data_IF_754034714016
#
_entry.id   IF_754034714016
#
_cell.length_a   1.000
_cell.length_b   1.000
_cell.length_c   1.000
_cell.angle_alpha   90.00
_cell.angle_beta   90.00
_cell.angle_gamma   90.00
#
_symmetry.space_group_name_H-M   'P 1'
#
loop_
_entity.id
_entity.type
_entity.pdbx_description
1 polymer ?
#
# COMPACT_ATOMS: atom_id res chain seq x y z
N UNK A 1 -9.36 0.96 -5.64
CA UNK A 1 -10.30 1.91 -4.51
C UNK A 1 -9.92 3.14 -5.99
N UNK A 2 -11.42 2.87 -6.45
CA UNK A 2 -11.84 3.66 -7.75
C UNK A 2 -11.72 5.18 -8.06
N UNK A 3 -12.06 5.47 -6.58
CA UNK A 3 -12.28 6.61 -6.48
C UNK A 3 -11.33 7.84 -6.37
N UNK A 4 -10.03 7.35 -6.25
CA UNK A 4 -8.12 7.81 -6.12
C UNK A 4 -7.60 7.36 -7.47
N UNK A 5 -8.54 6.20 -8.71
CA UNK A 5 -8.00 5.40 -9.68
C UNK A 5 -7.06 4.86 -9.43
N UNK A 6 -6.41 4.25 -8.26
CA UNK A 6 -5.60 3.18 -7.84
C UNK A 6 -5.71 1.68 -7.61
N UNK A 7 -5.14 0.81 -7.87
CA UNK A 7 -5.55 -0.45 -7.86
C UNK A 7 -4.53 -1.44 -6.74
N UNK A 8 -4.34 -0.73 -5.40
CA UNK A 8 -3.70 -1.64 -4.63
C UNK A 8 -3.96 -3.04 -4.24
N UNK A 9 -3.00 -4.09 -4.34
CA UNK A 9 -2.84 -5.53 -4.44
C UNK A 9 -3.92 -6.12 -2.79
N UNK A 10 -4.03 -5.37 -1.79
CA UNK A 10 -4.90 -5.41 -0.85
C UNK A 10 -5.52 -3.95 0.22
N UNK A 11 -6.67 -4.20 0.29
CA UNK A 11 -7.30 -2.87 0.90
C UNK A 11 -7.48 -3.50 2.39
N UNK A 12 -7.20 -2.74 3.51
CA UNK A 12 -7.91 -2.97 4.74
C UNK A 12 -8.90 -1.30 5.23
N UNK A 13 -10.02 -1.55 6.05
CA UNK A 13 -10.59 -1.11 6.29
C UNK A 13 -10.52 -1.20 8.07
N UNK A 14 -10.15 -0.16 8.43
CA UNK A 14 -9.91 0.04 9.98
C UNK A 14 -10.75 0.50 11.22
N UNK A 15 -10.94 0.72 11.99
CA UNK A 15 -11.54 1.83 12.91
C UNK A 15 -10.76 2.93 12.55
N UNK A 16 -11.11 3.67 12.13
CA UNK A 16 -10.38 5.31 11.82
C UNK A 16 -9.45 5.25 10.83
N UNK A 17 -9.13 4.29 10.32
CA UNK A 17 -7.96 4.23 8.63
C UNK A 17 -8.52 3.52 7.89
N UNK A 18 -8.32 4.12 6.47
CA UNK A 18 -8.08 3.04 5.34
C UNK A 18 -6.45 2.77 5.20
N UNK A 19 -6.24 1.09 4.77
CA UNK A 19 -5.37 0.90 4.46
C UNK A 19 -4.90 0.46 3.10
N UNK A 20 -4.19 1.39 2.20
CA UNK A 20 -3.88 0.36 0.94
C UNK A 20 -2.38 -0.33 0.56
N UNK A 21 -2.01 -1.22 0.20
CA UNK A 21 -1.16 -2.07 0.21
C UNK A 21 -0.82 -2.67 -1.15
N UNK A 22 0.42 -1.79 -1.47
CA UNK A 22 0.99 -2.09 -2.63
C UNK A 22 2.19 -3.72 -2.34
N UNK A 23 1.95 -4.54 -3.27
CA UNK A 23 2.80 -5.85 -3.21
C UNK A 23 3.69 -5.87 -4.72
N UNK A 24 4.95 -5.14 -4.64
CA UNK A 24 5.59 -5.14 -6.22
C UNK A 24 6.38 -7.06 -6.13
N UNK A 25 5.60 -7.25 -7.24
CA UNK A 25 6.63 -8.49 -7.79
C UNK A 25 7.27 -8.16 -8.92
N UNK A 26 8.04 -8.87 -9.23
CA UNK A 26 9.21 -9.18 -10.76
C UNK A 26 7.62 -9.08 -11.61
N UNK A 27 8.67 -8.64 -12.63
CA UNK A 27 7.50 -8.86 -14.32
C UNK A 27 6.36 -8.38 -14.63
N UNK A 28 5.70 -7.26 -13.35
CA UNK A 28 4.55 -6.46 -13.49
C UNK A 28 5.34 -5.38 -14.76
N UNK A 29 4.36 -5.14 -15.39
CA UNK A 29 4.46 -3.97 -16.46
C UNK A 29 3.66 -2.34 -15.57
N UNK A 30 4.84 -1.84 -16.08
CA UNK A 30 4.35 -0.09 -15.61
C UNK A 30 2.96 -0.30 -15.44
N UNK A 31 2.01 0.18 -14.68
CA UNK A 31 0.66 0.34 -14.48
C UNK A 31 0.29 2.11 -13.43
N UNK A 32 -0.42 2.74 -14.25
CA UNK A 32 -0.66 4.06 -13.51
C UNK A 32 -1.30 4.06 -12.59
N UNK A 33 -2.04 2.26 -12.36
CA UNK A 33 -2.83 2.29 -11.12
C UNK A 33 -2.00 1.98 -9.80
N UNK A 34 -0.64 1.55 -10.18
CA UNK A 34 -0.16 1.01 -8.86
C UNK A 34 1.13 2.00 -8.68
N UNK A 35 1.60 2.94 -9.80
CA UNK A 35 2.90 3.66 -9.74
C UNK A 35 2.69 4.90 -8.64
N UNK A 36 4.04 5.22 -8.20
CA UNK A 36 3.68 6.67 -7.12
C UNK A 36 2.91 7.56 -6.78
N UNK A 37 2.55 7.36 -8.00
CA UNK A 37 1.22 8.86 -7.88
C UNK A 37 -0.32 8.46 -7.70
N UNK A 38 -0.61 6.99 -7.68
CA UNK A 38 -1.72 6.20 -7.66
C UNK A 38 -1.15 6.19 -5.87
N UNK A 39 -0.17 6.69 -5.30
CA UNK A 39 0.12 6.03 -3.82
C UNK A 39 -0.09 7.65 -3.03
N UNK A 40 0.08 8.50 -3.98
CA UNK A 40 -0.32 9.98 -3.69
C UNK A 40 -1.32 10.30 -3.78
N UNK A 41 -2.01 9.97 -4.37
CA UNK A 41 -3.79 10.18 -4.67
C UNK A 41 -4.40 9.42 -3.70
N UNK A 42 -4.19 8.14 -3.46
CA UNK A 42 -4.68 7.61 -2.08
C UNK A 42 -4.45 8.12 -1.04
N UNK A 43 -2.89 8.71 -0.59
CA UNK A 43 -3.21 9.69 0.40
C UNK A 43 -4.03 11.01 0.53
N UNK A 44 -3.78 11.52 -0.47
CA UNK A 44 -4.69 13.12 -0.65
C UNK A 44 -6.13 12.94 -0.49
N UNK A 45 -6.99 10.99 -0.78
CA UNK A 45 -8.04 10.67 -0.01
C UNK A 45 -8.20 10.75 1.06
N UNK A 46 -7.02 10.35 1.88
CA UNK A 46 -7.21 10.25 2.85
C UNK A 46 -6.75 8.98 3.57
N UNK A 47 -6.31 7.98 2.54
CA UNK A 47 -5.43 6.63 3.11
C UNK A 47 -3.69 6.36 3.66
N UNK A 48 -3.89 5.51 4.30
CA UNK A 48 -2.83 5.17 4.86
C UNK A 48 -2.18 4.33 3.75
N UNK A 49 -1.00 4.49 3.06
CA UNK A 49 -0.28 3.30 2.18
C UNK A 49 0.73 2.72 2.38
N UNK A 50 0.80 1.41 2.50
CA UNK A 50 2.15 0.75 2.43
C UNK A 50 2.94 -0.13 1.34
N UNK A 51 3.95 -0.32 0.80
CA UNK A 51 4.50 -0.86 -0.43
C UNK A 51 5.34 -1.76 0.18
N UNK A 52 5.66 -2.74 -0.39
CA UNK A 52 6.42 -3.93 -0.10
C UNK A 52 7.35 -4.08 -1.42
N UNK A 53 8.25 -3.66 -1.65
CA UNK A 53 9.46 -3.43 -3.04
C UNK A 53 9.73 -4.98 -2.73
N UNK A 54 10.10 -5.57 -4.04
CA UNK A 54 10.61 -7.10 -4.33
C UNK A 54 11.67 -7.38 -3.20
N UNK A 55 13.06 -5.73 -3.71
CA UNK A 55 14.40 -5.88 -3.08
C UNK A 55 14.45 -5.70 -1.68
N UNK A 56 13.10 -5.30 -0.56
CA UNK A 56 12.93 -4.80 0.49
C UNK A 56 12.69 -5.77 1.75
N UNK A 57 13.68 -4.86 2.83
CA UNK A 57 13.52 -5.65 4.01
C UNK A 57 11.67 -5.71 4.16
N UNK A 58 11.22 -7.00 4.27
CA UNK A 58 9.62 -6.49 4.92
C UNK A 58 9.45 -6.71 6.32
N UNK A 59 9.96 -7.55 6.94
CA UNK A 59 10.29 -7.38 8.68
C UNK A 59 10.23 -6.03 8.99
N UNK A 60 11.37 -4.87 8.61
CA UNK A 60 11.27 -3.78 8.78
C UNK A 60 10.34 -2.89 8.53
N UNK A 61 9.39 -2.93 7.23
CA UNK A 61 8.66 -2.20 7.20
C UNK A 61 7.09 -2.47 7.71
N UNK A 62 6.55 -3.85 8.26
CA UNK A 62 5.88 -4.01 8.43
C UNK A 62 5.89 -4.04 10.42
N UNK A 63 7.17 -4.09 10.85
CA UNK A 63 7.77 -3.50 11.97
C UNK A 63 7.32 -1.77 11.96
N UNK A 64 8.03 -0.80 11.25
CA UNK A 64 7.38 0.23 11.25
C UNK A 64 6.21 0.41 11.25
N UNK A 65 5.42 -0.14 10.81
CA UNK A 65 4.08 -0.33 10.54
C UNK A 65 3.08 -0.97 11.55
N UNK A 66 3.64 -1.39 12.54
CA UNK A 66 3.53 -1.96 13.82
C UNK A 66 1.97 -2.11 14.19
N UNK A 67 1.68 -0.03 14.18
CA UNK A 67 -0.03 -0.28 14.59
C UNK A 67 -0.95 -0.94 13.33
N UNK A 68 -0.65 -1.42 11.98
CA UNK A 68 -1.21 -2.50 11.41
C UNK A 68 -1.25 -3.63 11.30
N UNK A 69 0.03 -4.07 11.43
CA UNK A 69 0.44 -5.20 11.22
C UNK A 69 0.97 -5.83 12.55
N UNK A 70 0.16 -6.38 13.65
CA UNK A 70 0.64 -6.83 14.74
C UNK A 70 0.76 -8.33 14.86
N UNK A 71 2.82 -8.38 14.06
CA UNK A 71 3.00 -9.48 14.34
C UNK A 71 2.57 -10.10 15.67
N UNK A 72 1.83 -11.59 15.29
CA UNK A 72 1.56 -12.56 16.57
C UNK A 72 2.54 -13.80 16.63
#
# INVERSE_FOLDING_TARGET
>A
VPEAGACPDLVFRLDGASLAVFVDVPGHPADATRDLEAGYRLEDAGWDVVRFPTDADWDAITGHQAAYFHLR
#
